data_IF_917851066529
#
_entry.id   IF_917851066529
#
_cell.length_a   1.000
_cell.length_b   1.000
_cell.length_c   1.000
_cell.angle_alpha   90.00
_cell.angle_beta   90.00
_cell.angle_gamma   90.00
#
_symmetry.space_group_name_H-M   'P 1'
#
loop_
_entity.id
_entity.type
_entity.pdbx_description
1 polymer ?
#
# COMPACT_ATOMS: atom_id res chain seq x y z
N UNK A 1 -19.01 -12.09 31.05
CA UNK A 1 -19.61 -12.16 30.00
C UNK A 1 -19.05 -11.85 28.82
N UNK A 2 -19.09 -12.85 27.70
CA UNK A 2 -18.32 -12.63 26.59
C UNK A 2 -19.14 -11.48 25.59
N UNK A 3 -18.67 -10.50 25.71
CA UNK A 3 -18.95 -9.92 24.68
C UNK A 3 -19.22 -10.35 23.80
N UNK A 4 -20.05 -10.18 22.56
CA UNK A 4 -20.35 -10.70 21.35
C UNK A 4 -19.75 -9.63 20.46
N UNK A 5 -19.08 -10.74 19.18
CA UNK A 5 -18.11 -9.98 18.61
C UNK A 5 -18.74 -8.49 18.12
N UNK A 6 -18.07 -7.47 18.10
CA UNK A 6 -18.68 -6.66 16.95
C UNK A 6 -18.90 -7.23 15.49
N UNK A 7 -19.79 -6.71 14.40
CA UNK A 7 -20.16 -6.63 13.15
C UNK A 7 -18.83 -5.84 12.21
N UNK A 8 -18.53 -4.96 13.00
CA UNK A 8 -17.39 -3.85 12.07
C UNK A 8 -16.49 -2.87 12.90
N UNK A 9 -15.20 -3.48 12.18
CA UNK A 9 -14.22 -2.35 13.30
C UNK A 9 -13.77 -1.30 11.57
N UNK A 10 -13.53 -0.10 12.37
CA UNK A 10 -13.24 1.27 11.57
C UNK A 10 -11.93 1.19 12.14
N UNK A 11 -11.03 1.27 11.25
CA UNK A 11 -9.36 1.17 11.34
C UNK A 11 -9.08 2.76 10.83
N UNK A 12 -9.19 3.70 11.97
CA UNK A 12 -8.28 5.45 10.77
C UNK A 12 -6.80 5.27 11.84
N UNK A 13 -5.84 5.15 10.39
CA UNK A 13 -4.68 6.02 10.87
C UNK A 13 -4.91 7.75 10.88
N UNK A 14 -4.28 8.01 12.30
CA UNK A 14 -3.79 9.46 12.41
C UNK A 14 -2.81 10.29 12.28
N UNK A 15 -1.87 11.06 11.44
CA UNK A 15 -0.86 11.99 11.46
C UNK A 15 -1.10 13.27 10.69
N UNK A 16 -0.84 14.16 12.27
CA UNK A 16 -1.40 15.54 12.01
C UNK A 16 -2.40 15.83 12.17
N UNK A 17 -3.65 14.97 12.35
CA UNK A 17 -5.29 15.09 12.35
C UNK A 17 -6.20 15.71 13.23
N UNK A 18 -4.83 16.81 14.04
CA UNK A 18 -5.67 17.11 15.49
C UNK A 18 -6.95 17.85 15.10
N UNK A 19 -7.12 18.64 13.35
CA UNK A 19 -8.05 19.58 13.11
C UNK A 19 -9.32 19.35 12.61
N UNK A 20 -9.13 17.68 11.87
CA UNK A 20 -10.09 17.11 11.93
C UNK A 20 -10.93 16.00 12.42
N UNK A 21 -9.67 15.69 13.31
CA UNK A 21 -10.04 14.54 14.36
C UNK A 21 -11.53 15.00 14.86
N UNK A 22 -11.74 16.22 15.54
CA UNK A 22 -13.25 15.84 16.59
C UNK A 22 -14.20 15.86 15.67
N UNK A 23 -14.66 16.65 14.34
CA UNK A 23 -15.65 16.05 13.53
C UNK A 23 -15.84 14.51 12.83
N UNK A 24 -14.73 13.93 12.38
CA UNK A 24 -14.50 12.75 12.16
C UNK A 24 -15.14 11.76 13.24
N UNK A 25 -14.32 11.85 14.73
CA UNK A 25 -14.79 10.80 15.80
C UNK A 25 -16.34 10.78 15.97
N UNK A 26 -16.56 12.00 16.12
CA UNK A 26 -18.26 12.45 16.58
C UNK A 26 -19.17 11.68 15.12
N UNK A 27 -18.99 12.16 14.08
CA UNK A 27 -19.72 11.71 12.98
C UNK A 27 -19.41 9.75 12.99
N UNK A 28 -18.40 9.37 13.47
CA UNK A 28 -18.04 8.11 13.43
C UNK A 28 -18.38 7.39 14.49
N UNK A 29 -18.77 7.67 15.81
CA UNK A 29 -19.59 7.74 17.08
C UNK A 29 -21.25 7.80 17.03
N UNK A 30 -21.52 8.69 15.74
CA UNK A 30 -22.89 8.18 15.49
C UNK A 30 -23.43 7.37 14.76
N UNK A 31 -22.95 6.70 13.78
CA UNK A 31 -22.84 5.55 12.68
C UNK A 31 -23.54 4.45 13.72
N UNK A 32 -25.09 3.97 13.24
CA UNK A 32 -25.66 2.84 13.59
C UNK A 32 -25.08 1.78 12.74
N UNK A 33 -24.76 0.53 13.31
CA UNK A 33 -24.45 -0.66 12.96
C UNK A 33 -24.96 -1.93 13.20
N UNK A 34 -25.79 -2.80 12.63
CA UNK A 34 -26.41 -3.72 13.43
C UNK A 34 -25.63 -5.04 13.71
N UNK A 35 -25.56 -4.80 14.96
CA UNK A 35 -24.79 -6.36 15.43
C UNK A 35 -23.12 -5.30 16.17
N UNK A 36 -23.72 -3.89 16.15
CA UNK A 36 -22.21 -3.27 16.98
C UNK A 36 -21.50 -2.92 16.06
N UNK A 37 -20.57 -1.76 16.70
CA UNK A 37 -19.51 -1.79 16.08
C UNK A 37 -17.88 -1.01 16.23
N UNK A 38 -16.95 -0.68 17.05
CA UNK A 38 -15.64 -0.46 17.29
C UNK A 38 -14.91 0.56 16.55
N UNK A 39 -14.12 1.33 16.73
CA UNK A 39 -13.22 2.71 16.49
C UNK A 39 -11.97 2.03 16.89
N UNK A 40 -10.86 1.99 15.79
CA UNK A 40 -9.39 2.19 16.14
C UNK A 40 -8.71 3.16 15.53
N UNK A 41 -8.14 3.87 16.06
CA UNK A 41 -7.31 4.72 16.32
C UNK A 41 -5.66 4.72 15.80
N UNK A 42 -5.28 4.83 15.15
CA UNK A 42 -3.99 4.63 15.17
C UNK A 42 -2.57 5.89 14.73
N UNK A 43 -2.52 6.40 15.72
CA UNK A 43 -1.72 7.51 15.69
C UNK A 43 -0.24 7.42 14.95
N UNK A 44 0.61 7.43 13.83
CA UNK A 44 1.32 7.40 13.92
C UNK A 44 2.17 8.43 13.66
N UNK A 45 2.50 8.48 15.14
CA UNK A 45 3.55 9.62 15.77
C UNK A 45 3.53 10.97 15.27
N UNK A 46 2.19 11.63 15.44
CA UNK A 46 1.63 12.85 14.54
C UNK A 46 2.65 14.04 15.81
N UNK A 47 3.34 15.22 15.65
CA UNK A 47 3.93 16.28 15.51
C UNK A 47 3.07 17.11 16.46
N UNK A 48 1.68 17.27 15.93
CA UNK A 48 0.99 18.52 16.67
C UNK A 48 -0.09 18.15 17.99
N UNK A 49 -1.43 18.03 18.24
CA UNK A 49 -2.04 17.46 19.07
C UNK A 49 -3.32 16.52 18.77
N UNK A 50 -2.74 15.81 17.85
CA UNK A 50 -3.43 14.26 17.60
C UNK A 50 -3.74 13.61 18.62
N UNK A 51 -3.04 13.37 19.33
CA UNK A 51 -2.85 11.96 20.12
C UNK A 51 -3.67 12.78 21.69
N UNK A 52 -3.72 14.16 21.94
CA UNK A 52 -4.05 14.77 23.15
C UNK A 52 -5.46 15.17 22.93
N UNK A 53 -6.06 15.50 21.29
CA UNK A 53 -7.52 15.66 20.64
C UNK A 53 -7.88 14.25 21.22
N UNK A 54 -7.63 13.09 20.66
CA UNK A 54 -7.46 11.88 20.49
C UNK A 54 -8.43 11.42 22.10
N UNK A 55 -7.36 11.55 22.81
CA UNK A 55 -7.92 11.03 24.31
C UNK A 55 -8.22 11.48 25.13
N UNK A 56 -8.73 13.22 24.56
CA UNK A 56 -9.56 13.92 25.26
C UNK A 56 -11.15 13.37 24.76
N UNK A 57 -11.20 13.14 23.57
CA UNK A 57 -12.27 12.94 22.87
C UNK A 57 -12.94 11.38 22.54
N UNK A 58 -12.48 10.56 23.25
CA UNK A 58 -12.99 9.00 23.38
C UNK A 58 -13.82 8.63 24.13
N UNK A 59 -13.58 9.65 25.60
CA UNK A 59 -14.50 9.47 26.78
C UNK A 59 -15.99 9.46 26.86
N UNK A 60 -16.44 10.20 25.44
CA UNK A 60 -17.39 11.09 24.72
C UNK A 60 -18.55 9.95 23.88
N UNK A 61 -17.40 9.01 23.52
CA UNK A 61 -18.05 8.35 22.22
C UNK A 61 -19.10 7.08 22.80
N UNK A 62 -20.00 6.96 22.20
CA UNK A 62 -21.13 5.60 22.90
C UNK A 62 -20.50 4.24 22.33
N UNK A 63 -18.94 4.48 21.56
CA UNK A 63 -18.59 3.41 20.84
C UNK A 63 -17.59 3.12 21.39
N UNK A 64 -17.25 1.89 21.54
CA UNK A 64 -15.27 1.12 21.90
C UNK A 64 -14.85 1.64 21.04
N UNK A 65 -13.63 2.37 22.11
CA UNK A 65 -12.72 3.06 20.81
C UNK A 65 -11.28 2.72 21.24
N UNK A 66 -10.85 1.92 20.46
CA UNK A 66 -9.12 1.86 20.73
C UNK A 66 -7.96 2.71 20.17
N UNK A 67 -7.22 3.60 21.18
CA UNK A 67 -5.92 4.49 20.63
C UNK A 67 -5.18 3.93 20.89
N UNK A 68 -4.20 3.60 19.66
CA UNK A 68 -2.78 3.47 19.63
C UNK A 68 -1.68 4.34 19.01
N UNK A 69 -0.98 4.57 20.55
CA UNK A 69 0.14 5.24 19.81
C UNK A 69 1.40 4.28 19.09
N UNK A 70 1.80 4.76 18.35
CA UNK A 70 3.03 4.02 17.53
C UNK A 70 4.42 5.01 18.48
N UNK A 71 5.15 4.72 18.25
CA UNK A 71 6.91 5.08 18.86
C UNK A 71 7.19 6.06 17.70
N UNK A 72 7.27 5.61 16.51
CA UNK A 72 7.33 6.71 15.89
C UNK A 72 6.68 6.68 14.09
N UNK A 73 6.81 7.80 13.16
CA UNK A 73 6.33 7.41 11.94
C UNK A 73 7.08 6.29 11.37
N UNK A 74 5.99 5.32 11.07
CA UNK A 74 6.08 4.00 10.31
C UNK A 74 5.36 3.99 8.87
N UNK A 75 4.56 5.38 8.67
CA UNK A 75 3.76 5.24 7.32
C UNK A 75 2.40 4.93 7.25
N UNK A 76 1.58 5.71 6.69
CA UNK A 76 0.23 4.98 6.63
C UNK A 76 -0.15 3.57 6.56
N UNK A 77 0.56 2.74 5.84
CA UNK A 77 0.39 1.50 5.55
C UNK A 77 0.85 0.49 6.62
N UNK A 78 1.93 0.84 7.43
CA UNK A 78 2.06 -0.06 8.60
C UNK A 78 1.19 0.73 9.78
N UNK A 79 0.72 1.36 9.89
CA UNK A 79 -0.22 2.55 10.98
C UNK A 79 -2.11 1.52 10.70
N UNK A 80 -2.58 1.18 9.28
CA UNK A 80 -3.51 0.96 8.99
C UNK A 80 -3.30 -0.71 9.39
N UNK A 81 -2.38 -1.58 9.30
CA UNK A 81 -1.56 -2.83 9.61
C UNK A 81 -1.64 -3.13 11.20
N UNK A 82 -1.74 -2.09 11.88
CA UNK A 82 -1.44 -2.14 13.88
C UNK A 82 -2.67 -2.15 14.29
N UNK A 83 -3.85 -1.21 13.14
CA UNK A 83 -5.03 -1.04 13.51
C UNK A 83 -5.47 -2.47 13.29
N UNK A 84 -5.80 -2.66 11.98
CA UNK A 84 -6.30 -4.26 11.29
C UNK A 84 -5.65 -5.08 12.93
N UNK A 85 -4.90 -5.38 13.34
CA UNK A 85 -4.43 -6.43 14.02
C UNK A 85 -5.16 -6.15 15.35
N UNK A 86 -5.43 -4.92 15.59
CA UNK A 86 -5.92 -4.79 17.09
C UNK A 86 -7.57 -4.83 16.97
N UNK A 87 -8.06 -5.19 15.69
CA UNK A 87 -9.44 -5.12 15.42
C UNK A 87 -10.12 -6.79 15.69
N UNK A 88 -11.34 -6.43 15.69
CA UNK A 88 -12.35 -7.59 16.45
C UNK A 88 -13.35 -7.78 15.78
N UNK A 89 -14.08 -6.98 15.51
CA UNK A 89 -14.92 -6.94 14.14
C UNK A 89 -14.86 -7.86 13.01
N UNK A 90 -16.17 -8.47 12.32
CA UNK A 90 -16.76 -9.57 11.77
C UNK A 90 -16.10 -8.91 10.57
N UNK A 91 -16.12 -7.43 9.99
CA UNK A 91 -15.77 -6.67 9.13
C UNK A 91 -14.82 -5.53 9.41
N UNK A 92 -13.83 -5.72 8.62
CA UNK A 92 -12.77 -4.38 9.03
C UNK A 92 -12.56 -3.03 7.89
N UNK A 93 -13.60 -1.78 8.58
CA UNK A 93 -13.50 -0.97 7.35
C UNK A 93 -12.17 -0.27 7.34
N UNK A 94 -11.03 0.15 6.23
CA UNK A 94 -10.06 1.45 7.12
C UNK A 94 -10.81 2.51 5.94
N UNK A 95 -10.37 3.64 6.24
CA UNK A 95 -10.70 5.12 6.17
C UNK A 95 -9.51 5.96 6.69
N UNK A 96 -9.43 6.96 5.96
CA UNK A 96 -8.26 8.37 6.02
C UNK A 96 -8.58 9.03 6.95
N UNK A 97 -7.92 9.90 7.45
CA UNK A 97 -8.42 11.41 8.79
C UNK A 97 -9.34 12.06 7.81
N UNK A 98 -9.14 12.52 6.59
CA UNK A 98 -9.07 13.91 6.33
C UNK A 98 -10.66 14.39 5.94
N UNK A 99 -11.47 13.54 6.06
CA UNK A 99 -12.89 13.44 5.99
C UNK A 99 -13.06 13.54 4.52
N UNK A 100 -12.34 13.23 3.11
CA UNK A 100 -13.00 13.46 1.99
C UNK A 100 -13.37 12.06 1.82
N UNK A 101 -13.81 11.22 2.48
CA UNK A 101 -14.74 10.16 2.55
C UNK A 101 -15.47 9.99 3.80
N UNK A 102 -16.85 10.50 3.06
CA UNK A 102 -17.56 10.60 4.68
C UNK A 102 -17.86 9.18 5.38
N UNK A 103 -17.57 9.41 6.52
CA UNK A 103 -17.99 8.34 7.73
C UNK A 103 -19.20 7.26 7.15
N UNK A 104 -20.26 7.79 6.99
CA UNK A 104 -21.55 7.25 6.81
C UNK A 104 -21.23 6.43 5.15
N UNK A 105 -20.64 6.29 4.61
CA UNK A 105 -20.50 5.74 3.41
C UNK A 105 -19.61 4.20 4.06
N UNK A 106 -19.97 4.48 5.05
CA UNK A 106 -18.69 2.94 5.73
C UNK A 106 -19.99 1.68 5.64
N UNK A 107 -21.07 2.63 5.87
CA UNK A 107 -22.71 1.37 5.90
C UNK A 107 -22.56 1.09 4.55
N UNK A 108 -22.18 1.49 3.31
CA UNK A 108 -22.63 1.22 2.33
C UNK A 108 -21.53 -0.03 1.39
N UNK A 109 -20.10 0.31 1.99
CA UNK A 109 -19.27 -0.29 1.89
C UNK A 109 -19.91 -2.06 2.78
N UNK A 110 -19.99 -1.70 3.92
CA UNK A 110 -20.28 -3.10 4.89
C UNK A 110 -21.45 -3.29 4.36
N UNK A 111 -22.58 -2.70 3.64
CA UNK A 111 -23.91 -3.50 2.92
C UNK A 111 -23.24 -4.27 1.68
N UNK A 112 -22.56 -3.48 0.91
CA UNK A 112 -21.90 -4.27 -0.51
C UNK A 112 -21.13 -5.41 0.06
N UNK A 113 -20.36 -5.70 1.08
CA UNK A 113 -19.67 -6.63 1.10
C UNK A 113 -20.58 -7.70 1.52
N UNK A 114 -21.72 -7.83 2.65
CA UNK A 114 -22.51 -8.77 2.91
C UNK A 114 -23.58 -9.14 1.58
N UNK A 115 -23.91 -8.42 0.93
CA UNK A 115 -25.01 -8.63 -0.23
C UNK A 115 -24.45 -9.40 -1.12
N UNK A 116 -23.41 -9.23 -1.77
CA UNK A 116 -22.14 -9.69 -3.07
C UNK A 116 -21.27 -10.91 -2.13
N UNK A 117 -21.81 -11.32 -1.20
CA UNK A 117 -20.48 -12.39 -0.05
C UNK A 117 -18.75 -12.09 -0.46
N UNK A 118 -18.61 -10.50 -0.93
CA UNK A 118 -17.09 -10.16 -1.22
C UNK A 118 -16.19 -10.41 -0.03
N UNK A 119 -14.75 -10.79 -0.22
CA UNK A 119 -13.86 -10.45 1.02
C UNK A 119 -13.24 -9.18 0.64
N UNK A 120 -13.29 -8.44 -0.24
CA UNK A 120 -12.95 -6.97 -0.03
C UNK A 120 -13.73 -5.81 -0.90
N UNK A 121 -14.49 -4.93 -0.51
CA UNK A 121 -15.07 -3.93 -1.34
C UNK A 121 -13.93 -2.54 -1.21
N UNK A 122 -13.39 -2.19 -2.12
CA UNK A 122 -13.00 -1.13 -2.79
C UNK A 122 -14.16 0.20 -3.17
N UNK A 123 -13.50 1.39 -2.66
CA UNK A 123 -14.55 2.17 -2.99
C UNK A 123 -14.24 2.72 -4.38
N UNK A 124 -15.05 3.15 -5.41
CA UNK A 124 -14.57 3.91 -6.25
C UNK A 124 -15.60 5.72 -6.29
N UNK A 125 -14.92 6.01 -6.84
CA UNK A 125 -15.48 7.71 -6.99
C UNK A 125 -16.04 8.18 -8.15
N UNK A 126 -17.29 8.61 -8.28
CA UNK A 126 -17.56 8.75 -9.60
C UNK A 126 -16.56 10.17 -10.38
N UNK A 127 -15.85 9.72 -11.91
CA UNK A 127 -14.98 10.40 -12.27
C UNK A 127 -15.23 11.97 -12.11
N UNK A 128 -14.48 13.00 -11.10
CA UNK A 128 -14.38 14.27 -11.77
C UNK A 128 -13.60 14.22 -12.71
N UNK A 129 -13.65 14.94 -14.04
CA UNK A 129 -12.61 15.06 -15.26
C UNK A 129 -11.64 15.81 -14.51
N UNK A 130 -10.44 15.44 -14.74
CA UNK A 130 -9.47 16.25 -14.26
C UNK A 130 -8.58 16.48 -16.18
N UNK A 131 -7.48 16.91 -16.02
CA UNK A 131 -6.34 17.49 -17.13
C UNK A 131 -5.41 16.19 -17.76
N UNK A 132 -5.56 16.23 -18.95
CA UNK A 132 -5.57 14.58 -19.41
C UNK A 132 -3.81 14.52 -19.23
N UNK A 133 -2.95 15.03 -18.97
CA UNK A 133 -1.52 15.08 -18.14
C UNK A 133 -1.51 14.15 -16.96
N UNK A 134 -2.02 14.21 -16.09
CA UNK A 134 -2.29 12.90 -14.96
C UNK A 134 -3.34 11.89 -15.06
N UNK A 135 -3.75 12.25 -16.60
CA UNK A 135 -4.08 10.67 -16.65
C UNK A 135 -3.76 9.91 -17.67
N UNK A 136 -2.30 10.51 -17.93
CA UNK A 136 -1.53 9.85 -18.35
C UNK A 136 -0.36 8.92 -17.52
N UNK A 137 -0.32 9.99 -16.40
CA UNK A 137 0.79 9.23 -15.79
C UNK A 137 -0.14 8.37 -14.63
N UNK A 138 -1.54 8.76 -14.71
CA UNK A 138 -2.41 7.69 -13.75
C UNK A 138 -2.51 6.34 -14.78
N UNK A 139 -2.87 6.32 -15.87
CA UNK A 139 -2.64 4.98 -16.25
C UNK A 139 -1.43 4.20 -16.76
N UNK A 140 -0.54 4.86 -16.79
CA UNK A 140 1.37 4.19 -16.86
C UNK A 140 1.35 3.39 -15.13
N UNK A 141 1.14 4.16 -13.92
CA UNK A 141 0.73 3.65 -13.12
C UNK A 141 0.02 2.94 -12.61
N UNK A 142 -1.41 3.03 -13.02
CA UNK A 142 -2.22 1.77 -13.03
C UNK A 142 -2.15 0.46 -14.00
N UNK A 143 -1.16 0.66 -15.07
CA UNK A 143 -0.75 -0.42 -15.71
C UNK A 143 0.40 -1.43 -15.10
N UNK A 144 1.73 -0.59 -14.33
CA UNK A 144 2.15 -0.92 -13.53
C UNK A 144 1.51 -2.01 -12.55
N UNK A 145 0.85 -1.13 -11.89
CA UNK A 145 0.51 -1.86 -11.27
C UNK A 145 -0.34 -2.98 -10.95
N UNK A 146 -1.16 -2.98 -12.12
CA UNK A 146 -2.07 -4.51 -12.90
C UNK A 146 -0.93 -5.31 -13.57
N UNK A 147 -0.04 -5.21 -13.37
CA UNK A 147 1.13 -6.20 -13.83
C UNK A 147 2.22 -6.61 -12.85
N UNK A 148 2.09 -5.85 -11.62
CA UNK A 148 3.17 -5.92 -9.99
C UNK A 148 2.79 -6.68 -9.29
N UNK A 149 1.07 -6.66 -8.93
CA UNK A 149 0.89 -7.32 -7.85
C UNK A 149 -0.73 -8.01 -8.06
N UNK A 150 -0.92 -8.71 -9.88
CA UNK A 150 -2.33 -9.48 -9.88
C UNK A 150 -3.02 -8.93 -9.73
N UNK A 151 -3.60 -7.56 -9.76
CA UNK A 151 -4.63 -7.11 -9.52
C UNK A 151 -5.90 -7.45 -10.62
N UNK A 152 -6.76 -7.37 -10.48
CA UNK A 152 -7.88 -7.20 -11.63
C UNK A 152 -8.35 -5.95 -12.00
N UNK A 153 -8.04 -5.86 -13.67
CA UNK A 153 -7.73 -4.93 -14.98
C UNK A 153 -8.82 -3.94 -14.55
N UNK A 154 -8.59 -2.84 -14.60
CA UNK A 154 -9.73 -1.48 -14.48
C UNK A 154 -10.04 -1.19 -12.66
N UNK A 155 -9.54 -1.98 -11.44
CA UNK A 155 -9.69 -1.71 -10.59
C UNK A 155 -8.86 -0.57 -9.74
N UNK A 156 -9.64 0.68 -9.04
CA UNK A 156 -8.96 1.88 -8.67
C UNK A 156 -9.23 1.17 -7.38
N UNK A 157 -7.25 1.17 -6.66
CA UNK A 157 -7.02 0.55 -5.57
C UNK A 157 -7.13 2.34 -4.23
N UNK A 158 -8.43 2.49 -3.80
CA UNK A 158 -8.47 3.06 -2.60
C UNK A 158 -8.35 2.91 -1.32
N UNK A 159 -7.77 3.45 0.10
CA UNK A 159 -7.75 3.26 1.16
C UNK A 159 -8.76 3.21 1.72
N UNK A 160 -9.51 3.62 1.12
CA UNK A 160 -11.55 3.58 1.78
C UNK A 160 -11.98 2.43 1.56
N UNK A 161 -11.77 0.76 2.30
CA UNK A 161 -11.90 0.03 1.75
C UNK A 161 -12.87 -0.71 2.58
N UNK A 162 -13.25 -2.15 2.62
CA UNK A 162 -14.08 -3.24 3.52
C UNK A 162 -13.31 -4.45 3.33
N UNK A 163 -12.78 -4.79 4.03
CA UNK A 163 -12.49 -6.14 4.24
C UNK A 163 -12.68 -7.60 5.05
N UNK A 164 -13.10 -8.59 4.80
CA UNK A 164 -13.98 -9.97 5.65
C UNK A 164 -12.61 -10.00 6.79
N UNK A 165 -13.12 -10.50 7.88
CA UNK A 165 -12.51 -11.09 8.53
C UNK A 165 -11.17 -11.83 8.05
N UNK A 166 -11.60 -12.96 7.39
CA UNK A 166 -10.54 -13.69 6.78
C UNK A 166 -9.61 -12.89 6.41
N UNK A 167 -9.22 -12.29 5.83
CA UNK A 167 -8.59 -11.40 4.56
C UNK A 167 -7.87 -10.36 5.82
N UNK A 168 -9.03 -9.72 6.69
CA UNK A 168 -7.95 -9.00 7.77
C UNK A 168 -6.94 -9.86 8.55
N UNK A 169 -7.25 -10.70 9.14
CA UNK A 169 -6.60 -11.99 9.98
C UNK A 169 -5.14 -12.81 8.93
N UNK A 170 -5.48 -12.53 7.56
CA UNK A 170 -4.24 -13.16 6.83
C UNK A 170 -3.22 -12.12 7.21
N UNK A 171 -3.88 -11.18 6.19
CA UNK A 171 -2.91 -9.97 6.15
C UNK A 171 -2.01 -9.17 7.52
N UNK A 172 -2.74 -9.35 8.84
CA UNK A 172 -1.81 -9.55 9.82
C UNK A 172 -0.78 -10.40 10.07
N UNK A 173 -1.06 -11.31 9.25
CA UNK A 173 0.25 -12.41 9.80
C UNK A 173 1.92 -11.65 8.99
N UNK A 174 1.41 -10.89 8.27
CA UNK A 174 2.53 -10.33 7.51
C UNK A 174 3.36 -9.57 8.55
N UNK A 175 4.76 -10.44 8.28
CA UNK A 175 6.27 -9.42 8.72
C UNK A 175 6.89 -8.74 8.08
N UNK A 176 6.23 -8.36 6.94
CA UNK A 176 6.97 -7.02 6.05
C UNK A 176 7.34 -6.04 6.61
N UNK A 177 8.32 -5.36 6.98
CA UNK A 177 9.04 -4.09 7.19
C UNK A 177 8.45 -3.01 7.18
N UNK A 178 8.22 -3.44 5.44
CA UNK A 178 7.17 -1.85 4.85
C UNK A 178 6.10 -2.97 4.38
N UNK A 179 4.67 -2.73 4.83
CA UNK A 179 3.76 -3.46 3.96
C UNK A 179 3.30 -2.45 3.12
N UNK A 180 2.48 -2.99 1.68
CA UNK A 180 1.71 -2.90 1.57
C UNK A 180 0.41 -3.44 1.03
N UNK A 181 -0.34 -2.78 1.31
CA UNK A 181 -1.67 -3.28 1.91
C UNK A 181 -2.61 -4.04 1.01
N UNK A 182 -2.95 -3.07 -0.41
CA UNK A 182 -3.22 -4.06 -1.14
C UNK A 182 -2.33 -4.70 -2.20
N UNK A 183 -1.34 -4.81 -1.85
CA UNK A 183 -0.10 -6.08 -2.52
C UNK A 183 -0.52 -7.58 -1.43
N UNK A 184 -0.59 -7.35 -0.22
CA UNK A 184 -1.18 -8.29 0.68
C UNK A 184 -2.60 -9.07 0.65
N UNK A 185 -3.58 -8.00 0.54
CA UNK A 185 -5.06 -7.97 0.08
C UNK A 185 -4.92 -9.26 -1.22
N UNK A 186 -4.03 -8.63 -2.47
CA UNK A 186 -4.11 -9.67 -3.29
C UNK A 186 -3.31 -10.59 -3.54
N UNK A 187 -2.65 -10.87 -2.51
CA UNK A 187 -2.24 -12.66 -1.87
C UNK A 187 -3.32 -13.25 -1.29
N UNK A 188 -4.31 -12.65 -1.03
CA UNK A 188 -4.49 -13.48 0.01
C UNK A 188 -5.92 -13.72 -1.06
N UNK A 189 -6.67 -13.40 -1.70
CA UNK A 189 -7.80 -12.95 -2.50
C UNK A 189 -8.07 -12.19 -4.01
N UNK A 190 -8.82 -12.40 -4.92
CA UNK A 190 -9.45 -12.26 -5.40
C UNK A 190 -10.55 -11.88 -5.53
N UNK A 191 -11.58 -12.23 -4.57
CA UNK A 191 -12.88 -12.09 -4.68
C UNK A 191 -13.31 -10.27 -4.37
N UNK A 192 -12.84 -9.91 -5.13
CA UNK A 192 -13.44 -8.45 -4.84
C UNK A 192 -14.17 -7.61 -5.58
N UNK A 193 -14.48 -6.52 -4.72
CA UNK A 193 -15.66 -5.75 -5.86
C UNK A 193 -16.17 -4.36 -5.34
N UNK A 194 -16.35 -3.73 -6.39
CA UNK A 194 -16.30 -1.91 -6.01
C UNK A 194 -17.64 -1.56 -5.46
N UNK A 195 -17.98 -0.48 -4.95
CA UNK A 195 -19.05 0.20 -4.71
C UNK A 195 -18.65 2.01 -4.99
N UNK A 196 -19.52 2.97 -5.50
CA UNK A 196 -19.49 3.99 -5.67
C UNK A 196 -19.99 4.71 -4.50
N UNK A 197 -18.81 5.51 -4.18
CA UNK A 197 -19.13 6.29 -2.87
C UNK A 197 -19.21 7.93 -3.26
N UNK A 198 -19.67 8.53 -1.84
CA UNK A 198 -19.59 10.00 -1.92
C UNK A 198 -17.88 10.30 -2.20
N UNK A 199 -17.54 11.30 -2.64
CA UNK A 199 -15.88 12.18 -2.35
C UNK A 199 -16.01 13.62 -2.21
N UNK A 200 -15.60 14.18 -1.22
CA UNK A 200 -16.25 15.12 -0.81
C UNK A 200 -14.72 16.06 -0.93
N UNK A 201 -14.68 17.46 -0.89
CA UNK A 201 -13.56 18.15 -1.01
C UNK A 201 -12.88 18.10 0.13
N UNK A 202 -11.61 18.10 0.12
CA UNK A 202 -10.46 17.83 1.57
C UNK A 202 -10.76 19.30 2.59
N UNK A 203 -11.30 18.75 3.61
CA UNK A 203 -12.13 19.56 4.44
C UNK A 203 -10.60 20.63 5.61
N UNK A 204 -9.38 20.37 5.30
CA UNK A 204 -8.26 20.90 5.79
C UNK A 204 -7.06 20.34 5.38
N UNK A 205 -5.55 20.85 4.91
CA UNK A 205 -4.37 20.89 4.84
C UNK A 205 -4.05 20.68 3.36
N UNK A 206 -2.68 20.58 2.77
CA UNK A 206 -2.35 20.80 1.48
C UNK A 206 -2.33 19.54 1.08
N UNK A 207 -2.28 19.37 -0.62
CA UNK A 207 -2.06 17.80 -0.80
C UNK A 207 -0.58 17.38 -0.88
N UNK A 208 -0.60 16.18 -0.04
CA UNK A 208 0.69 15.70 -0.02
C UNK A 208 1.82 14.77 -0.83
N UNK A 209 0.93 15.17 -2.78
CA UNK A 209 1.14 14.87 -3.78
C UNK A 209 2.29 15.68 -4.26
N UNK A 210 3.73 15.53 -3.54
CA UNK A 210 4.98 15.69 -4.18
C UNK A 210 5.17 14.88 -5.50
N UNK A 211 6.62 15.61 -5.98
CA UNK A 211 6.88 14.31 -7.07
C UNK A 211 7.63 13.62 -6.56
N UNK A 212 8.30 13.46 -5.23
CA UNK A 212 8.79 12.96 -4.03
C UNK A 212 8.16 11.87 -3.47
N UNK A 213 7.30 11.98 -3.26
CA UNK A 213 6.11 10.85 -2.78
C UNK A 213 5.50 10.07 -3.88
N UNK A 214 4.97 10.92 -5.12
CA UNK A 214 5.53 10.10 -6.46
C UNK A 214 5.91 8.73 -6.15
N UNK A 215 7.56 9.04 -6.77
CA UNK A 215 8.72 8.46 -7.38
C UNK A 215 8.60 7.14 -5.64
N UNK A 216 8.37 7.53 -4.13
CA UNK A 216 7.77 6.93 -3.18
C UNK A 216 7.15 5.51 -3.57
N UNK A 217 5.93 6.02 -3.85
CA UNK A 217 4.78 5.05 -4.14
C UNK A 217 5.57 4.11 -5.40
N UNK A 218 6.04 4.68 -6.28
CA UNK A 218 6.35 3.99 -7.53
C UNK A 218 7.28 2.72 -7.13
N UNK A 219 8.18 3.49 -5.83
CA UNK A 219 9.66 2.76 -5.62
C UNK A 219 8.78 1.51 -4.86
N UNK A 220 7.76 2.12 -3.83
CA UNK A 220 7.51 1.06 -3.10
C UNK A 220 6.43 -0.22 -3.74
N UNK A 221 6.01 0.13 -5.01
CA UNK A 221 5.23 -0.86 -5.39
C UNK A 221 6.04 -1.69 -6.39
N UNK A 222 7.53 -1.05 -6.76
CA UNK A 222 8.03 -1.67 -7.89
C UNK A 222 8.71 -3.00 -6.66
N UNK A 223 9.06 -2.40 -5.44
CA UNK A 223 10.14 -3.24 -4.20
C UNK A 223 9.27 -4.10 -3.99
N UNK A 224 7.87 -4.57 -3.84
CA UNK A 224 7.29 -5.24 -3.74
C UNK A 224 6.97 -6.48 -5.03
N UNK A 225 7.56 -6.15 -5.81
CA UNK A 225 7.53 -7.12 -7.31
C UNK A 225 8.58 -7.67 -7.47
N UNK A 226 8.78 -8.88 -7.76
CA UNK A 226 9.94 -9.43 -8.56
C UNK A 226 9.63 -9.16 -10.18
N UNK A 227 9.45 -8.29 -10.40
CA UNK A 227 9.67 -7.79 -11.65
C UNK A 227 10.73 -6.98 -12.42
N UNK A 228 11.33 -6.18 -11.53
CA UNK A 228 12.85 -5.43 -11.44
C UNK A 228 13.82 -6.91 -11.91
N UNK A 229 13.94 -7.86 -10.95
CA UNK A 229 14.81 -8.57 -10.89
C UNK A 229 14.53 -9.81 -12.32
N UNK A 230 12.80 -9.86 -12.61
CA UNK A 230 12.59 -10.75 -14.18
C UNK A 230 12.94 -10.34 -15.20
N UNK A 231 12.98 -8.47 -15.44
CA UNK A 231 13.40 -7.53 -16.30
C UNK A 231 14.90 -7.39 -16.52
N UNK A 232 15.35 -7.46 -15.45
CA UNK A 232 16.93 -7.66 -15.50
C UNK A 232 17.70 -9.25 -15.87
N UNK A 233 17.04 -9.88 -15.25
CA UNK A 233 17.32 -11.37 -16.22
C UNK A 233 17.01 -11.56 -17.22
N UNK A 234 15.81 -10.83 -18.08
CA UNK A 234 15.68 -10.82 -19.32
C UNK A 234 16.45 -10.05 -19.92
N UNK A 235 17.05 -8.62 -19.43
CA UNK A 235 18.45 -7.63 -20.28
C UNK A 235 19.25 -8.43 -20.20
N UNK A 236 19.88 -9.28 -19.14
CA UNK A 236 20.89 -10.09 -19.47
C UNK A 236 20.86 -11.41 -20.28
N UNK A 237 20.19 -11.92 -20.52
CA UNK A 237 19.36 -12.90 -21.54
C UNK A 237 19.81 -12.49 -22.88
N UNK A 238 19.51 -11.52 -23.00
CA UNK A 238 19.25 -10.61 -24.25
C UNK A 238 20.91 -9.85 -24.45
N UNK A 239 21.61 -9.27 -23.64
CA UNK A 239 22.41 -8.82 -23.90
C UNK A 239 23.56 -10.48 -24.18
N UNK A 240 23.26 -11.62 -23.38
CA UNK A 240 24.12 -12.33 -23.58
C UNK A 240 24.12 -13.52 -24.96
N UNK A 241 23.19 -13.36 -25.60
CA UNK A 241 22.44 -13.55 -27.02
C UNK A 241 22.78 -12.91 -27.88
N UNK A 242 23.12 -11.51 -27.79
CA UNK A 242 23.80 -10.29 -29.01
C UNK A 242 24.80 -10.68 -29.06
N UNK A 243 25.80 -10.65 -27.48
CA UNK A 243 26.97 -10.92 -27.71
C UNK A 243 27.37 -12.23 -28.15
N UNK A 244 26.95 -13.62 -28.05
CA UNK A 244 27.03 -14.75 -28.43
C UNK A 244 27.14 -14.37 -30.33
N UNK A 245 26.29 -14.39 -30.81
CA UNK A 245 25.65 -13.68 -32.39
C UNK A 245 26.91 -12.79 -32.74
N UNK A 246 27.37 -11.87 -32.06
CA UNK A 246 28.50 -10.54 -32.45
C UNK A 246 29.72 -11.56 -32.27
N UNK A 247 29.87 -12.68 -31.68
CA UNK A 247 31.24 -13.32 -31.18
C UNK A 247 31.84 -14.15 -32.50
N UNK A 248 30.00 -15.14 -32.85
CA UNK A 248 29.76 -15.59 -33.84
C UNK A 248 30.15 -15.03 -35.15
N UNK A 249 29.72 -13.67 -35.21
CA UNK A 249 29.93 -13.04 -36.56
C UNK A 249 31.41 -12.69 -36.74
N UNK A 250 32.15 -11.92 -35.71
CA UNK A 250 33.60 -11.76 -35.76
C UNK A 250 34.45 -12.52 -36.33
N UNK A 251 34.07 -13.89 -35.31
CA UNK A 251 34.76 -15.25 -35.22
C UNK A 251 35.09 -15.57 -37.05
N UNK A 252 33.64 -15.54 -37.84
CA UNK A 252 33.38 -16.13 -38.90
C UNK A 252 34.08 -14.96 -40.12
N UNK A 253 34.12 -13.41 -39.80
CA UNK A 253 34.81 -12.47 -40.41
C UNK A 253 36.33 -12.81 -40.54
N UNK A 254 37.08 -13.20 -39.13
CA UNK A 254 38.38 -13.23 -38.85
C UNK A 254 38.56 -14.00 -39.81
N UNK A 255 38.34 -15.07 -39.99
CA UNK A 255 38.41 -16.38 -41.35
C UNK A 255 38.37 -15.94 -42.20
N UNK A 256 37.46 -15.58 -42.93
CA UNK A 256 37.22 -15.35 -44.25
C UNK A 256 38.47 -13.82 -44.37
N UNK A 257 37.93 -12.97 -43.95
CA UNK A 257 38.56 -11.48 -44.77
C UNK A 257 39.82 -11.15 -43.86
N UNK A 258 40.48 -12.14 -42.62
CA UNK A 258 41.74 -11.72 -42.05
C UNK A 258 41.65 -10.02 -41.24
N UNK A 259 41.23 -9.86 -41.16
CA UNK A 259 41.07 -8.42 -40.82
C UNK A 259 41.60 -8.49 -39.51
N UNK A 260 42.55 -7.39 -39.07
CA UNK A 260 43.20 -7.31 -37.17
C UNK A 260 41.75 -6.62 -37.07
N UNK A 261 41.49 -7.42 -35.58
CA UNK A 261 40.65 -7.08 -34.62
C UNK A 261 40.85 -5.62 -33.81
N UNK A 262 40.51 -4.09 -34.31
CA UNK A 262 40.48 -3.57 -33.61
C UNK A 262 40.46 -3.04 -32.30
N UNK A 263 41.35 -2.23 -31.93
CA UNK A 263 41.40 -1.74 -30.37
C UNK A 263 40.46 -1.90 -29.46
N UNK A 264 39.95 -0.48 -30.62
CA UNK A 264 38.64 0.34 -30.03
C UNK A 264 37.71 -0.52 -29.90
N UNK A 265 37.33 -1.71 -30.72
CA UNK A 265 36.18 -2.25 -30.61
C UNK A 265 36.07 -3.44 -29.60
N UNK A 266 37.06 -3.74 -29.40
CA UNK A 266 37.65 -4.32 -28.01
C UNK A 266 36.91 -3.65 -26.63
N UNK A 267 37.43 -2.63 -26.35
CA UNK A 267 37.21 -1.67 -25.83
C UNK A 267 35.76 -1.31 -25.37
N UNK A 268 35.23 -0.54 -26.54
CA UNK A 268 33.88 -0.26 -26.61
C UNK A 268 32.73 -1.60 -26.15
N UNK A 269 33.03 -2.89 -25.99
CA UNK A 269 32.43 -4.03 -25.99
C UNK A 269 32.67 -4.52 -24.37
N UNK A 270 34.23 -4.16 -24.15
CA UNK A 270 34.14 -4.44 -22.51
C UNK A 270 33.18 -3.23 -21.80
N UNK A 271 33.52 -2.20 -21.87
CA UNK A 271 32.80 -0.98 -21.17
C UNK A 271 30.95 -1.64 -21.21
N UNK A 272 30.72 -1.46 -22.41
CA UNK A 272 29.14 -1.96 -22.15
C UNK A 272 28.80 -3.16 -21.83
N UNK A 273 29.60 -4.33 -22.08
CA UNK A 273 29.64 -6.10 -20.94
C UNK A 273 29.44 -5.38 -19.74
N UNK A 274 30.66 -4.49 -18.87
CA UNK A 274 30.65 -4.23 -17.70
C UNK A 274 30.13 -3.56 -17.02
N UNK A 275 29.36 -2.11 -18.06
CA UNK A 275 28.29 -1.29 -17.20
C UNK A 275 27.12 -2.19 -16.94
N UNK A 276 26.77 -3.44 -17.91
CA UNK A 276 25.52 -4.29 -18.14
C UNK A 276 25.54 -5.21 -16.86
N UNK A 277 27.13 -5.77 -16.12
CA UNK A 277 27.24 -6.83 -15.25
C UNK A 277 26.96 -5.89 -14.04
N UNK A 278 27.71 -4.75 -13.86
CA UNK A 278 27.31 -3.37 -12.79
C UNK A 278 26.03 -3.47 -12.62
N UNK A 279 24.89 -3.10 -13.10
CA UNK A 279 23.66 -3.03 -13.18
C UNK A 279 22.84 -4.13 -12.93
N UNK A 280 23.51 -5.08 -13.28
CA UNK A 280 22.69 -6.63 -13.04
C UNK A 280 23.43 -7.16 -11.42
N UNK A 281 24.26 -6.90 -11.37
CA UNK A 281 25.03 -6.96 -9.90
C UNK A 281 23.63 -5.74 -8.89
N UNK A 282 24.08 -5.05 -9.28
CA UNK A 282 23.14 -3.73 -8.63
C UNK A 282 22.05 -4.03 -8.27
N UNK A 283 21.51 -4.55 -8.78
CA UNK A 283 19.67 -5.32 -8.64
C UNK A 283 19.48 -6.61 -7.77
N UNK A 284 20.64 -7.29 -8.12
CA UNK A 284 20.84 -8.56 -7.59
C UNK A 284 21.62 -7.85 -6.13
N UNK A 285 21.66 -7.14 -5.64
CA UNK A 285 22.13 -6.16 -4.25
C UNK A 285 21.32 -5.39 -3.72
N UNK A 286 20.44 -5.26 -4.37
CA UNK A 286 19.10 -4.24 -4.03
C UNK A 286 17.93 -5.68 -2.91
N UNK A 287 17.88 -6.66 -3.95
CA UNK A 287 17.41 -7.46 -3.88
C UNK A 287 17.87 -8.72 -2.54
N UNK A 288 19.02 -8.62 -2.44
CA UNK A 288 19.82 -9.12 -1.17
C UNK A 288 19.48 -8.27 0.00
N UNK A 289 19.58 -6.50 -0.27
CA UNK A 289 19.31 -6.11 1.12
C UNK A 289 18.25 -5.58 1.47
N UNK A 290 16.69 -6.64 0.39
CA UNK A 290 15.58 -6.61 1.03
C UNK A 290 15.64 -8.22 1.87
N UNK A 291 15.76 -8.93 1.38
CA UNK A 291 15.82 -10.57 1.82
C UNK A 291 16.58 -10.35 3.40
N UNK A 292 17.27 -9.82 3.67
CA UNK A 292 18.42 -9.20 4.84
C UNK A 292 17.33 -8.30 5.97
N UNK A 293 16.75 -7.34 5.09
CA UNK A 293 15.61 -6.67 6.13
C UNK A 293 14.64 -7.45 6.26
N UNK A 294 14.32 -8.50 5.78
CA UNK A 294 12.74 -9.66 6.24
C UNK A 294 13.46 -10.30 6.93
N UNK A 295 14.80 -11.11 7.16
CA UNK A 295 15.32 -12.27 7.92
C UNK A 295 15.80 -11.17 9.18
N UNK A 296 16.21 -10.25 9.59
CA UNK A 296 16.77 -9.15 10.29
C UNK A 296 15.62 -8.66 11.49
N UNK A 297 14.04 -9.59 11.29
CA UNK A 297 13.06 -9.29 12.04
C UNK A 297 12.86 -8.21 12.18
N UNK A 298 13.47 -6.73 11.45
CA UNK A 298 12.75 -5.58 11.87
C UNK A 298 11.45 -5.14 12.08
N UNK A 299 11.13 -4.47 13.24
CA UNK A 299 9.35 -4.46 13.56
C UNK A 299 9.18 -3.66 12.48
N UNK A 300 8.14 -3.90 11.81
CA UNK A 300 6.73 -3.55 10.84
C UNK A 300 6.24 -2.02 11.64
N UNK A 301 6.03 -2.15 12.86
CA UNK A 301 5.51 -1.06 13.79
C UNK A 301 5.56 -1.36 15.26
N UNK A 302 6.13 -0.19 16.04
CA UNK A 302 6.27 -0.49 17.54
C UNK A 302 5.34 -0.11 18.20
N UNK A 303 4.08 -0.26 18.93
CA UNK A 303 3.33 0.73 20.01
C UNK A 303 3.93 0.86 21.00
N UNK A 304 4.12 2.42 21.33
CA UNK A 304 4.24 3.22 22.54
C UNK A 304 3.37 3.02 23.75
N UNK A 305 2.17 3.04 23.55
CA UNK A 305 1.32 2.43 24.18
C UNK A 305 -0.42 2.21 23.25
N UNK A 306 -1.19 1.84 23.80
CA UNK A 306 -2.53 1.51 23.82
C UNK A 306 -3.26 1.78 24.93
N UNK A 307 -4.67 2.20 24.82
CA UNK A 307 -5.53 2.79 25.22
C UNK A 307 -7.73 2.95 24.49
N UNK A 308 -8.25 1.97 25.60
CA UNK A 308 -9.46 1.71 25.32
C UNK A 308 -10.58 2.39 26.35
N UNK A 309 -11.42 2.60 25.56
CA UNK A 309 -13.00 3.35 25.96
C UNK A 309 -13.25 2.28 25.48
N UNK A 310 -14.40 1.47 26.78
CA UNK A 310 -15.38 0.68 26.34
C UNK A 310 -17.09 0.85 25.35
N UNK A 311 -17.00 2.87 25.59
CA UNK A 311 -18.49 3.01 25.02
C UNK A 311 -19.44 2.95 26.41
N UNK A 312 -20.30 3.35 26.45
CA UNK A 312 -20.93 3.54 27.17
C UNK A 312 -22.31 2.63 26.96
#
# INVERSE_FOLDING_TARGET
MSSAQPTLSIVVPLYNSAATLPDLLERLCALEVAGGSEIVLVNDCSRDATEQTALALMPGCSRPVTFISLSRNYGEHSAVLAGVRSSTGAFVVTMDDDLQNPPEEVLKLLHAARAEKRDVIYSAFDRKQHSWWRNLGSRLTNRLADWSIDKPKGLYLSSFRCISRFVADEISKSANPHPYIDALIFQVTQNVGVVSVRHDARSAGESGYTMRALVRLWTSMLINSSMPLRLAAALGFLMSALGFVSFIAVFINHFLEKEPLGWGSLMAALVVFSGAQLLLLGIVGEYIGRIYLRVSKRPQSVVRFRTEHRGR
#
